data_IF_199788803030
#
_entry.id   IF_199788803030
#
_cell.length_a   1.000
_cell.length_b   1.000
_cell.length_c   1.000
_cell.angle_alpha   90.00
_cell.angle_beta   90.00
_cell.angle_gamma   90.00
#
_symmetry.space_group_name_H-M   'P 1'
#
loop_
_entity.id
_entity.type
_entity.pdbx_description
1 polymer ?
#
# COMPACT_ATOMS: atom_id res chain seq x y z
N UNK A 1 14.08 -28.88 -10.91
CA UNK A 1 14.06 -28.58 -9.58
C UNK A 1 14.79 -26.84 -9.37
N UNK A 2 13.94 -25.96 -9.64
CA UNK A 2 13.87 -24.29 -9.32
C UNK A 2 14.91 -23.75 -8.56
N UNK A 3 15.65 -22.67 -8.77
CA UNK A 3 16.08 -22.28 -7.73
C UNK A 3 15.43 -21.33 -6.71
N UNK A 4 15.46 -21.29 -5.83
CA UNK A 4 14.63 -20.43 -4.95
C UNK A 4 15.25 -18.97 -4.49
N UNK A 5 15.52 -18.04 -5.61
CA UNK A 5 16.16 -16.86 -4.76
C UNK A 5 15.58 -16.02 -3.67
N UNK A 6 16.39 -16.50 -2.18
CA UNK A 6 15.84 -15.96 -1.50
C UNK A 6 16.67 -14.25 -1.40
N UNK A 7 15.46 -13.56 -1.42
CA UNK A 7 15.59 -12.00 -0.60
C UNK A 7 16.33 -11.87 0.68
N UNK A 8 17.89 -11.49 0.67
CA UNK A 8 18.39 -11.12 1.99
C UNK A 8 18.25 -9.59 1.49
N UNK A 9 17.31 -8.96 2.15
CA UNK A 9 17.24 -7.44 2.60
C UNK A 9 18.46 -7.50 3.97
N UNK A 10 18.99 -6.70 3.28
CA UNK A 10 20.28 -6.07 4.38
C UNK A 10 19.10 -4.91 5.34
N UNK A 11 19.38 -5.59 6.21
CA UNK A 11 19.22 -4.72 7.64
C UNK A 11 21.02 -4.34 7.70
N UNK A 12 20.70 -2.75 7.57
CA UNK A 12 21.22 -1.93 8.16
C UNK A 12 21.70 -0.54 7.20
N UNK A 13 20.34 0.50 8.26
CA UNK A 13 20.56 1.74 7.96
C UNK A 13 20.62 2.32 9.40
N UNK A 14 21.70 2.89 9.81
CA UNK A 14 22.44 3.63 10.78
C UNK A 14 20.79 4.69 11.24
N UNK A 15 20.74 4.58 12.90
CA UNK A 15 20.37 5.83 13.73
C UNK A 15 20.79 6.78 13.61
N UNK A 16 20.40 8.32 13.35
CA UNK A 16 20.95 9.40 13.81
C UNK A 16 21.64 10.38 13.06
N UNK A 17 20.79 11.41 12.57
CA UNK A 17 21.31 12.46 12.62
C UNK A 17 20.27 13.81 12.47
N UNK A 18 19.46 14.41 12.93
CA UNK A 18 19.23 16.16 13.40
C UNK A 18 18.07 16.00 12.17
N UNK A 19 16.75 16.32 12.88
CA UNK A 19 16.25 18.19 12.43
C UNK A 19 14.79 17.93 12.60
N UNK A 20 14.31 18.15 13.31
CA UNK A 20 12.72 19.12 12.94
C UNK A 20 12.04 18.76 12.25
N UNK A 21 10.85 18.27 12.65
CA UNK A 21 9.34 19.14 12.50
C UNK A 21 8.03 17.72 12.93
N UNK A 22 7.86 18.30 14.38
CA UNK A 22 6.66 17.65 15.02
C UNK A 22 5.68 17.93 14.19
N UNK A 23 5.09 17.30 13.41
CA UNK A 23 3.04 17.10 13.18
C UNK A 23 2.95 16.50 13.86
N UNK A 24 2.06 17.12 14.55
CA UNK A 24 0.35 16.76 14.89
C UNK A 24 0.14 15.61 15.35
N UNK A 25 0.06 15.16 16.96
CA UNK A 25 -0.39 14.46 17.17
C UNK A 25 -1.53 14.75 17.56
N UNK A 26 -3.20 14.56 16.53
CA UNK A 26 -4.15 14.98 16.96
C UNK A 26 -5.16 14.07 17.22
N UNK A 27 -5.77 13.75 18.61
CA UNK A 27 -6.47 12.98 18.90
C UNK A 27 -7.47 13.51 19.25
N UNK A 28 -8.31 14.00 18.11
CA UNK A 28 -9.67 13.85 18.41
C UNK A 28 -10.97 13.48 18.39
N UNK A 29 -11.54 12.92 18.96
CA UNK A 29 -13.33 12.38 19.07
C UNK A 29 -13.88 13.44 18.13
N UNK A 30 -14.43 12.84 16.80
CA UNK A 30 -15.45 13.24 16.66
C UNK A 30 -15.58 12.54 14.96
N UNK A 31 -17.42 12.22 15.01
CA UNK A 31 -17.67 11.69 14.03
C UNK A 31 -17.34 11.55 12.33
N UNK A 32 -17.72 11.12 11.35
CA UNK A 32 -17.11 11.14 10.04
C UNK A 32 -16.86 12.57 8.78
N UNK A 33 -15.93 12.93 9.28
CA UNK A 33 -14.95 13.95 8.49
C UNK A 33 -14.01 12.54 7.41
N UNK A 34 -14.67 12.37 6.20
CA UNK A 34 -14.77 11.10 5.77
C UNK A 34 -12.60 11.41 5.81
N UNK A 35 -12.08 9.97 5.89
CA UNK A 35 -11.03 10.03 5.71
C UNK A 35 -10.45 10.47 4.54
N UNK A 36 -9.70 11.76 3.94
CA UNK A 36 -9.72 11.98 2.43
C UNK A 36 -8.22 11.44 2.24
N UNK A 37 -8.11 10.68 1.45
CA UNK A 37 -6.99 10.19 0.57
C UNK A 37 -6.05 11.35 0.22
N UNK A 38 -4.45 11.58 0.25
CA UNK A 38 -4.04 12.59 -0.21
C UNK A 38 -4.00 13.01 -1.93
N UNK A 39 -3.67 13.88 -2.15
CA UNK A 39 -3.86 14.60 -3.63
C UNK A 39 -3.45 13.18 -4.48
N UNK A 40 -4.06 13.40 -5.73
CA UNK A 40 -3.76 12.48 -6.81
C UNK A 40 -2.08 12.30 -7.38
N UNK A 41 -1.99 13.15 -7.41
CA UNK A 41 0.19 13.66 -7.03
C UNK A 41 0.92 12.81 -6.76
N UNK A 42 0.65 12.84 -5.06
CA UNK A 42 0.69 12.56 -3.76
C UNK A 42 0.62 11.15 -4.09
N UNK A 43 -0.51 10.76 -4.51
CA UNK A 43 -0.89 9.05 -4.45
C UNK A 43 -0.12 8.54 -5.18
N UNK A 44 0.28 9.17 -6.63
CA UNK A 44 0.56 8.68 -7.93
C UNK A 44 2.36 8.35 -7.20
N UNK A 45 3.20 9.39 -6.71
CA UNK A 45 4.39 9.82 -6.38
C UNK A 45 4.57 8.08 -5.01
N UNK A 46 3.73 8.20 -4.02
CA UNK A 46 3.74 7.05 -3.05
C UNK A 46 3.98 5.63 -3.99
N UNK A 47 2.66 5.33 -4.97
CA UNK A 47 2.59 3.98 -5.57
C UNK A 47 4.11 3.94 -6.39
N UNK A 48 4.45 4.93 -7.40
CA UNK A 48 5.67 4.92 -7.83
C UNK A 48 7.20 4.56 -7.06
N UNK A 49 7.17 4.79 -5.63
CA UNK A 49 8.32 5.07 -4.96
C UNK A 49 8.28 3.45 -3.93
N UNK A 50 7.03 2.71 -4.37
CA UNK A 50 6.16 1.21 -3.90
C UNK A 50 7.05 -0.13 -5.18
N UNK A 51 7.58 -0.93 -4.50
CA UNK A 51 7.74 -2.30 -5.65
C UNK A 51 6.64 -2.59 -6.33
N UNK A 52 6.96 -2.77 -7.86
CA UNK A 52 5.92 -3.32 -8.77
C UNK A 52 4.39 -4.41 -7.98
N UNK A 53 5.34 -5.12 -7.41
CA UNK A 53 4.30 -6.49 -6.58
C UNK A 53 3.79 -5.73 -5.54
N UNK A 54 4.06 -4.48 -4.80
CA UNK A 54 2.68 -3.83 -3.96
C UNK A 54 1.72 -3.52 -4.63
N UNK A 55 1.63 -3.40 -5.94
CA UNK A 55 0.31 -3.03 -6.40
C UNK A 55 -0.49 -3.95 -6.52
N UNK A 56 -0.33 -5.42 -6.57
CA UNK A 56 -1.24 -6.36 -6.09
C UNK A 56 -1.64 -6.84 -5.30
N UNK A 57 -0.65 -6.33 -4.17
CA UNK A 57 -1.40 -7.01 -2.71
C UNK A 57 -2.71 -5.29 -2.82
N UNK A 58 -2.14 -4.31 -2.94
CA UNK A 58 -2.85 -3.56 -2.84
C UNK A 58 -4.28 -3.48 -3.48
N UNK A 59 -4.29 -4.27 -4.39
CA UNK A 59 -5.64 -4.27 -5.47
C UNK A 59 -6.26 -5.64 -4.43
N UNK A 60 -5.67 -6.43 -4.22
CA UNK A 60 -6.17 -7.54 -3.30
C UNK A 60 -6.99 -7.22 -2.42
N UNK A 61 -6.47 -5.64 -1.39
CA UNK A 61 -6.88 -5.04 0.01
C UNK A 61 -8.02 -4.56 -0.65
N UNK A 62 -7.76 -3.84 -1.41
CA UNK A 62 -8.83 -3.04 -2.20
C UNK A 62 -10.08 -3.92 -2.69
N UNK A 63 -10.15 -4.73 -3.33
CA UNK A 63 -10.90 -5.97 -3.65
C UNK A 63 -11.77 -6.30 -2.40
N UNK A 64 -11.01 -6.72 -1.43
CA UNK A 64 -11.61 -6.97 -0.07
C UNK A 64 -12.67 -5.65 0.73
N UNK A 65 -12.22 -4.23 0.80
CA UNK A 65 -13.00 -3.35 1.07
C UNK A 65 -14.20 -3.07 0.43
N UNK A 66 -13.94 -3.29 -1.09
CA UNK A 66 -15.11 -3.62 -1.93
C UNK A 66 -15.82 -3.96 -1.98
N UNK A 67 -16.17 -5.35 -1.23
CA UNK A 67 -16.89 -6.75 -1.01
C UNK A 67 -17.30 -6.25 0.16
N UNK A 68 -16.63 -5.44 1.42
CA UNK A 68 -17.43 -5.16 2.56
C UNK A 68 -17.45 -3.97 2.84
N UNK A 69 -17.57 -2.61 1.96
CA UNK A 69 -18.44 -1.74 1.19
C UNK A 69 -17.35 -0.42 1.81
N UNK A 70 -18.42 1.06 1.13
CA UNK A 70 -17.10 2.18 1.53
C UNK A 70 -16.89 2.39 2.82
N UNK A 71 -15.65 2.56 3.34
CA UNK A 71 -15.22 3.51 4.45
C UNK A 71 -15.34 2.56 5.97
N UNK A 72 -15.21 1.30 5.79
CA UNK A 72 -15.39 0.16 6.36
C UNK A 72 -14.01 -0.36 7.04
N UNK A 73 -14.25 -0.94 8.49
CA UNK A 73 -12.80 -1.11 8.80
C UNK A 73 -12.91 -2.52 8.74
N UNK A 74 -11.85 -3.12 8.25
CA UNK A 74 -12.27 -4.23 7.99
C UNK A 74 -10.78 -4.98 8.85
N UNK A 75 -11.59 -6.13 9.79
CA UNK A 75 -10.12 -6.50 10.31
C UNK A 75 -8.31 -7.51 9.52
N UNK A 76 -7.70 -7.13 9.83
CA UNK A 76 -6.49 -7.56 9.44
C UNK A 76 -6.64 -9.69 8.97
N UNK A 77 -7.17 -10.02 10.00
CA UNK A 77 -7.59 -11.63 9.70
C UNK A 77 -8.39 -11.87 8.58
N UNK A 78 -8.94 -10.90 8.13
CA UNK A 78 -9.76 -10.98 7.28
C UNK A 78 -9.25 -11.11 5.70
N UNK A 79 -8.45 -9.75 5.91
CA UNK A 79 -7.31 -9.81 4.79
C UNK A 79 -6.40 -10.77 4.89
N UNK A 80 -5.74 -11.09 5.47
CA UNK A 80 -4.99 -12.31 4.94
C UNK A 80 -5.76 -13.30 4.99
N UNK A 81 -6.80 -13.63 5.17
CA UNK A 81 -7.66 -15.09 4.77
C UNK A 81 -7.90 -14.57 3.43
N UNK A 82 -8.25 -13.50 2.85
CA UNK A 82 -8.38 -12.97 1.16
C UNK A 82 -6.89 -13.12 0.22
N UNK A 83 -6.45 -12.96 1.38
CA UNK A 83 -5.06 -13.21 0.41
C UNK A 83 -4.47 -14.31 0.28
N UNK A 84 -4.91 -15.38 0.85
CA UNK A 84 -4.98 -16.84 0.43
C UNK A 84 -5.58 -16.99 -0.78
N UNK A 85 -7.42 -16.77 -0.46
CA UNK A 85 -7.99 -17.03 -1.74
C UNK A 85 -7.94 -16.04 -3.16
N UNK A 86 -6.48 -14.99 -3.03
CA UNK A 86 -6.19 -14.67 -4.49
C UNK A 86 -4.71 -15.34 -4.88
N UNK A 87 -4.13 -16.50 -3.96
CA UNK A 87 -2.66 -17.35 -4.18
C UNK A 87 -2.30 -16.59 -3.81
N UNK A 88 -2.37 -15.38 -2.61
CA UNK A 88 -0.63 -14.55 -2.34
C UNK A 88 -0.53 -15.21 -0.81
N UNK A 89 1.00 -15.61 -1.15
CA UNK A 89 1.51 -15.80 0.42
C UNK A 89 1.68 -15.01 1.28
N UNK A 90 0.68 -13.99 1.93
CA UNK A 90 1.62 -13.08 2.91
C UNK A 90 1.34 -13.47 4.62
N UNK A 91 2.77 -13.29 5.08
CA UNK A 91 2.69 -14.17 6.54
C UNK A 91 2.28 -12.49 7.41
N UNK A 92 1.33 -13.13 8.61
CA UNK A 92 1.13 -11.96 9.34
C UNK A 92 2.23 -11.07 9.75
N UNK A 93 3.05 -11.55 9.91
CA UNK A 93 4.11 -9.69 9.95
C UNK A 93 4.83 -9.04 8.60
N UNK A 94 4.60 -9.61 7.54
CA UNK A 94 4.12 -8.90 6.16
C UNK A 94 3.26 -8.00 6.44
N UNK A 95 2.09 -8.66 6.44
CA UNK A 95 0.63 -7.73 6.71
C UNK A 95 0.77 -7.13 7.73
N UNK A 96 1.73 -7.38 8.73
CA UNK A 96 1.65 -5.88 9.52
C UNK A 96 3.13 -5.03 9.26
N UNK A 97 3.88 -5.01 8.28
CA UNK A 97 4.51 -3.94 7.47
C UNK A 97 3.64 -3.31 6.13
N UNK A 98 2.61 -4.53 5.65
CA UNK A 98 2.37 -3.68 4.95
C UNK A 98 1.06 -2.53 5.83
N UNK A 99 0.36 -2.81 6.72
CA UNK A 99 -0.62 -2.15 7.27
C UNK A 99 0.40 -0.96 7.50
N UNK A 100 1.63 -0.75 7.99
CA UNK A 100 2.09 0.23 8.36
C UNK A 100 2.61 0.92 7.29
N UNK A 101 3.04 0.92 6.10
CA UNK A 101 3.72 1.42 5.00
C UNK A 101 2.42 2.21 4.49
N UNK A 102 1.07 1.35 4.29
CA UNK A 102 -0.14 1.94 3.77
C UNK A 102 -0.44 3.20 4.84
N UNK A 103 -0.63 3.20 6.29
CA UNK A 103 -1.13 4.12 7.64
C UNK A 103 0.23 5.51 6.83
N UNK A 104 1.43 4.78 6.98
CA UNK A 104 2.71 6.20 6.93
C UNK A 104 2.06 7.09 5.70
N UNK A 105 1.61 6.23 4.47
CA UNK A 105 1.62 6.90 3.23
C UNK A 105 0.66 7.60 3.52
N UNK A 106 -0.41 7.47 4.79
CA UNK A 106 -1.93 7.91 4.66
C UNK A 106 -3.00 7.42 3.68
N UNK A 107 -2.40 6.08 2.78
CA UNK A 107 -3.53 5.68 2.32
C UNK A 107 -4.55 5.01 2.76
N UNK A 108 -4.11 4.53 3.96
CA UNK A 108 -5.05 3.51 4.68
C UNK A 108 -5.42 4.70 6.11
N UNK A 109 -6.43 3.97 6.56
CA UNK A 109 -6.26 4.04 8.79
C UNK A 109 -6.37 2.83 9.28
N UNK A 110 -5.20 2.75 10.37
CA UNK A 110 -5.56 1.76 11.31
C UNK A 110 -5.96 1.75 12.84
N UNK A 111 -7.27 1.05 12.89
CA UNK A 111 -7.61 0.72 14.06
C UNK A 111 -6.96 -0.11 15.07
N UNK A 112 -5.72 -0.13 16.24
CA UNK A 112 -4.82 -0.61 16.75
C UNK A 112 -5.64 -1.92 18.05
N UNK A 113 -6.95 -0.78 18.20
CA UNK A 113 -7.93 -1.69 19.33
C UNK A 113 -8.54 -2.53 18.87
N UNK A 114 -8.68 -2.69 17.86
CA UNK A 114 -9.83 -3.78 17.07
C UNK A 114 -9.60 -4.47 16.08
N UNK A 115 -7.39 -4.41 15.90
CA UNK A 115 -6.70 -4.85 14.74
C UNK A 115 -7.52 -4.52 13.45
N UNK A 116 -7.97 -3.23 12.85
CA UNK A 116 -8.70 -3.37 11.68
C UNK A 116 -8.14 -2.56 10.82
N UNK A 117 -8.70 -2.42 9.66
CA UNK A 117 -7.76 -1.10 8.85
C UNK A 117 -8.90 -1.22 8.08
N UNK A 118 -8.51 0.37 7.33
CA UNK A 118 -9.93 0.97 6.26
C UNK A 118 -8.82 1.92 5.44
N UNK A 119 -9.82 1.40 4.36
CA UNK A 119 -9.03 2.35 2.88
C UNK A 119 -9.74 2.81 2.37
N UNK A 120 -10.08 4.34 2.97
CA UNK A 120 -10.84 5.78 2.57
C UNK A 120 -10.88 5.84 0.45
N UNK A 121 -11.36 5.78 -0.03
CA UNK A 121 -11.56 6.12 -0.84
C UNK A 121 -11.51 5.34 -2.07
N UNK A 122 -11.58 4.18 -1.63
CA UNK A 122 -10.86 2.85 -2.35
C UNK A 122 -10.85 2.57 -3.62
N UNK A 123 -12.43 3.19 -4.57
CA UNK A 123 -12.51 3.58 -6.10
C UNK A 123 -11.45 4.32 -6.40
N UNK A 124 -11.17 5.31 -5.92
CA UNK A 124 -10.09 6.11 -6.44
C UNK A 124 -8.85 5.89 -5.84
N UNK A 125 -8.17 5.25 -5.07
CA UNK A 125 -6.99 4.88 -5.01
C UNK A 125 -6.92 3.91 -6.37
N UNK A 126 -7.84 2.78 -6.11
CA UNK A 126 -7.78 1.92 -7.54
C UNK A 126 -7.37 2.47 -8.87
N UNK A 127 -8.58 3.06 -9.20
CA UNK A 127 -8.00 4.21 -10.52
C UNK A 127 -6.37 4.79 -10.54
N UNK A 128 -6.00 5.36 -9.70
CA UNK A 128 -4.70 5.89 -10.02
C UNK A 128 -3.59 4.77 -9.89
N UNK A 129 -4.11 3.72 -8.94
CA UNK A 129 -3.30 2.42 -9.07
C UNK A 129 -3.29 1.26 -10.60
N UNK A 130 -4.05 1.64 -11.19
CA UNK A 130 -4.22 0.77 -12.77
C UNK A 130 -3.91 1.99 -13.50
N UNK A 131 -3.78 3.46 -13.63
CA UNK A 131 -3.22 4.37 -14.09
C UNK A 131 -1.49 4.01 -14.16
N UNK A 132 -0.74 3.94 -12.63
CA UNK A 132 0.35 3.53 -12.49
C UNK A 132 1.07 2.60 -12.99
N UNK A 133 0.18 1.32 -13.16
CA UNK A 133 0.50 0.13 -13.34
C UNK A 133 0.79 -0.24 -14.96
N UNK A 134 -0.20 0.81 -15.62
CA UNK A 134 -0.32 0.79 -17.14
C UNK A 134 0.52 1.89 -17.69
N UNK A 135 1.24 2.85 -16.83
CA UNK A 135 2.62 3.40 -16.91
C UNK A 135 3.88 2.82 -16.84
N UNK A 136 3.87 2.04 -15.87
CA UNK A 136 4.75 0.68 -15.72
C UNK A 136 5.41 -0.20 -16.50
N UNK A 137 4.22 -0.68 -17.28
CA UNK A 137 4.23 -1.76 -18.09
C UNK A 137 4.78 -1.01 -19.68
N UNK A 138 3.99 0.28 -19.85
CA UNK A 138 4.56 1.35 -21.32
C UNK A 138 5.85 1.52 -20.91
N UNK A 139 6.38 2.19 -20.01
CA UNK A 139 7.76 2.63 -19.71
C UNK A 139 8.33 1.47 -20.34
N UNK A 140 8.38 -0.03 -19.84
CA UNK A 140 8.96 -1.28 -20.03
C UNK A 140 8.68 -1.67 -21.34
N UNK A 141 7.51 -1.25 -21.85
CA UNK A 141 7.82 -2.12 -23.46
C UNK A 141 8.52 -0.74 -24.53
N UNK A 142 8.08 0.13 -24.11
CA UNK A 142 8.82 1.57 -25.10
C UNK A 142 10.60 1.53 -24.72
N UNK A 143 11.22 0.86 -23.77
CA UNK A 143 12.82 0.94 -23.63
C UNK A 143 13.82 -0.02 -24.58
N UNK A 144 12.95 -0.49 -25.58
CA UNK A 144 13.56 -1.58 -26.82
C UNK A 144 14.31 -1.22 -27.93
N UNK A 145 14.39 0.34 -28.14
CA UNK A 145 14.51 0.38 -29.38
C UNK A 145 16.46 0.67 -29.36
N UNK A 146 17.42 0.06 -29.73
CA UNK A 146 18.47 0.36 -29.79
C UNK A 146 18.97 1.77 -30.38
N UNK A 147 19.41 2.96 -30.11
CA UNK A 147 19.53 3.95 -30.99
C UNK A 147 21.16 3.06 -31.36
N UNK A 148 21.03 3.14 -32.72
CA UNK A 148 22.47 2.47 -33.51
C UNK A 148 23.09 4.35 -33.08
N UNK A 149 24.24 4.09 -32.99
CA UNK A 149 25.19 5.40 -33.18
C UNK A 149 26.58 4.52 -34.03
#
# INVERSE_FOLDING_TARGET
MASVKSLTLLTDFEASAAGGKKFGYHTSKGGPTGALLPLQDTIRRILFSLPAAFSEVLRCMIGQQEASGENIYVPMSIHQQHFDDCGLIITMGRLKAIEKELTSNRLAIFDAAENKLMIPQHRKLLRILDEVSEERENARAGGGRPVEA
#
